data_IF_990369122635
#
_entry.id   IF_990369122635
#
_cell.length_a   1.000
_cell.length_b   1.000
_cell.length_c   1.000
_cell.angle_alpha   90.00
_cell.angle_beta   90.00
_cell.angle_gamma   90.00
#
_symmetry.space_group_name_H-M   'P 1'
#
loop_
_entity.id
_entity.type
_entity.pdbx_description
1 polymer ?
#
# COMPACT_ATOMS: atom_id res chain seq x y z
N UNK A 1 -15.33 -10.73 -9.51
CA UNK A 1 -13.97 -9.73 -9.10
C UNK A 1 -13.01 -10.00 -10.03
N UNK A 2 -12.51 -8.72 -10.72
CA UNK A 2 -11.52 -9.12 -11.17
C UNK A 2 -10.33 -7.98 -10.70
N UNK A 3 -9.05 -7.97 -10.28
CA UNK A 3 -7.95 -7.34 -9.65
C UNK A 3 -6.44 -7.81 -10.52
N UNK A 4 -5.89 -6.53 -10.69
CA UNK A 4 -4.67 -6.78 -11.49
C UNK A 4 -3.53 -5.42 -10.42
N UNK A 5 -2.48 -6.07 -10.31
CA UNK A 5 -1.27 -5.24 -10.18
C UNK A 5 0.24 -5.37 -11.19
N UNK A 6 0.23 -4.20 -11.50
CA UNK A 6 1.68 -4.16 -12.09
C UNK A 6 2.61 -3.20 -11.56
N UNK A 7 3.68 -3.59 -10.84
CA UNK A 7 4.87 -2.92 -10.39
C UNK A 7 6.22 -3.23 -10.78
N UNK A 8 7.32 -2.11 -11.22
CA UNK A 8 8.27 -1.83 -11.98
C UNK A 8 8.59 -0.76 -10.85
N UNK A 9 10.51 -1.94 -10.83
CA UNK A 9 11.21 -0.58 -9.60
C UNK A 9 12.43 -0.93 -10.60
N UNK A 10 13.37 0.00 -9.91
CA UNK A 10 14.92 -0.06 -10.04
C UNK A 10 15.56 0.94 -9.48
N UNK A 11 16.69 0.52 -9.28
CA UNK A 11 18.12 1.76 -8.79
C UNK A 11 18.44 2.85 -9.20
N UNK A 12 18.68 3.37 -9.19
CA UNK A 12 19.25 4.77 -9.30
C UNK A 12 20.04 4.73 -9.09
N UNK A 13 21.54 3.59 -8.88
CA UNK A 13 22.69 3.99 -7.74
C UNK A 13 23.68 4.90 -8.22
N UNK A 14 23.53 5.56 -9.05
CA UNK A 14 24.51 6.72 -9.39
C UNK A 14 23.95 7.83 -7.75
N UNK A 15 22.95 7.96 -7.82
CA UNK A 15 22.26 9.04 -6.83
C UNK A 15 21.61 8.49 -5.31
N UNK A 16 22.06 7.29 -5.00
CA UNK A 16 21.73 6.28 -3.99
C UNK A 16 20.00 6.33 -3.93
N UNK A 17 19.45 6.06 -5.07
CA UNK A 17 18.05 6.62 -5.11
C UNK A 17 17.26 5.19 -5.84
N UNK A 18 15.41 5.24 -5.60
CA UNK A 18 15.20 4.12 -6.42
C UNK A 18 14.19 5.01 -7.11
N UNK A 19 13.78 4.49 -8.34
CA UNK A 19 12.44 4.83 -8.91
C UNK A 19 10.82 3.32 -8.87
N UNK A 20 10.13 4.26 -8.98
CA UNK A 20 9.23 3.14 -9.20
C UNK A 20 7.52 3.57 -9.56
N UNK A 21 7.44 2.32 -10.67
CA UNK A 21 5.76 2.54 -11.07
C UNK A 21 5.42 1.56 -10.87
N UNK A 22 3.83 1.90 -10.64
CA UNK A 22 2.50 1.21 -10.30
C UNK A 22 1.20 1.36 -10.45
N UNK A 23 0.64 0.19 -10.92
CA UNK A 23 -0.87 0.64 -11.93
C UNK A 23 -0.97 -0.60 -10.95
N UNK A 24 -2.50 -0.23 -10.21
CA UNK A 24 -3.60 -1.44 -9.64
C UNK A 24 -5.18 -0.69 -10.49
N UNK A 25 -5.57 -2.02 -10.62
CA UNK A 25 -6.67 -1.21 -11.54
C UNK A 25 -7.76 -3.06 -10.27
N UNK A 26 -8.83 -2.69 -10.21
CA UNK A 26 -9.95 -3.54 -9.44
C UNK A 26 -11.39 -3.32 -9.90
N UNK A 27 -11.90 -4.59 -10.17
CA UNK A 27 -13.15 -4.61 -10.45
C UNK A 27 -14.13 -5.46 -9.45
N UNK A 28 -15.17 -4.87 -8.81
CA UNK A 28 -16.00 -5.47 -7.98
C UNK A 28 -17.25 -4.88 -8.17
N UNK A 29 -17.98 -6.14 -8.96
CA UNK A 29 -19.55 -5.67 -9.11
C UNK A 29 -19.41 -4.49 -10.17
N UNK A 30 -20.47 -3.86 -9.79
CA UNK A 30 -20.43 -2.14 -10.69
C UNK A 30 -19.18 -1.37 -10.23
N UNK A 31 -18.62 -1.52 -9.54
CA UNK A 31 -17.61 -0.90 -9.47
C UNK A 31 -15.95 -0.69 -9.64
N UNK A 32 -15.11 -0.32 -10.86
CA UNK A 32 -13.69 -0.30 -10.98
C UNK A 32 -13.39 0.96 -10.09
N UNK A 33 -12.40 0.57 -9.76
CA UNK A 33 -10.84 1.14 -9.26
C UNK A 33 -10.17 1.05 -9.78
N UNK A 34 -9.28 2.08 -10.04
CA UNK A 34 -7.41 2.24 -10.85
C UNK A 34 -6.85 3.50 -10.36
N UNK A 35 -5.67 2.67 -9.89
CA UNK A 35 -4.74 3.83 -9.07
C UNK A 35 -3.18 3.26 -9.76
N UNK A 36 -2.92 4.75 -10.37
CA UNK A 36 -1.55 5.12 -11.09
C UNK A 36 -0.46 5.82 -10.21
N UNK A 37 0.56 4.86 -10.47
CA UNK A 37 1.59 5.85 -9.07
C UNK A 37 3.26 5.63 -9.29
N UNK A 38 3.33 6.94 -9.12
CA UNK A 38 4.74 7.00 -9.46
C UNK A 38 5.69 7.02 -8.15
N UNK A 39 6.78 6.59 -7.95
CA UNK A 39 7.37 6.67 -6.77
C UNK A 39 8.86 6.89 -6.75
N UNK A 40 9.43 7.69 -5.60
CA UNK A 40 10.73 7.97 -5.92
C UNK A 40 11.37 8.08 -4.31
N UNK A 41 12.45 7.38 -4.38
CA UNK A 41 12.89 6.68 -2.78
C UNK A 41 14.87 7.38 -2.77
N UNK A 42 14.60 8.19 -1.87
CA UNK A 42 16.32 7.98 -1.27
C UNK A 42 16.82 7.45 -0.24
N UNK A 43 17.87 6.84 -0.50
CA UNK A 43 18.95 5.61 0.84
C UNK A 43 19.88 6.40 1.00
N UNK A 44 19.82 6.69 2.38
CA UNK A 44 21.27 7.22 3.11
C UNK A 44 21.94 6.14 4.12
N UNK A 45 23.23 5.77 3.65
CA UNK A 45 23.49 5.14 4.66
C UNK A 45 24.00 5.89 6.21
N UNK A 46 23.62 5.05 6.88
CA UNK A 46 23.36 5.35 8.52
C UNK A 46 24.81 4.41 9.12
N UNK A 47 25.86 4.59 9.28
CA UNK A 47 27.24 3.50 9.80
C UNK A 47 26.79 2.68 9.55
N UNK A 48 27.88 1.65 9.26
CA UNK A 48 28.17 0.27 9.45
C UNK A 48 27.15 0.06 8.07
N UNK A 49 26.42 -0.97 8.18
CA UNK A 49 25.13 -1.49 7.11
C UNK A 49 23.79 -1.22 7.72
N UNK A 50 23.87 -0.26 7.89
CA UNK A 50 22.23 0.51 8.33
C UNK A 50 22.00 1.40 7.39
N UNK A 51 20.92 1.31 6.48
CA UNK A 51 20.25 2.36 5.82
C UNK A 51 18.83 3.06 6.53
N UNK A 52 18.84 4.45 6.51
CA UNK A 52 17.83 5.45 6.16
C UNK A 52 17.10 5.79 4.95
N UNK A 53 15.75 5.23 4.54
CA UNK A 53 15.12 5.86 3.56
C UNK A 53 14.08 6.70 3.39
N UNK A 54 13.99 7.76 3.00
CA UNK A 54 12.99 8.72 2.70
C UNK A 54 12.19 8.07 1.84
N UNK A 55 11.14 8.17 1.34
CA UNK A 55 10.26 8.20 0.03
C UNK A 55 9.18 9.21 -0.19
N UNK A 56 8.91 9.24 -1.46
CA UNK A 56 7.41 9.59 -2.01
C UNK A 56 6.65 9.30 -2.95
N UNK A 57 5.67 9.58 -2.72
CA UNK A 57 4.97 8.59 -4.67
C UNK A 57 4.22 9.81 -4.79
N UNK A 58 3.32 10.25 -6.23
CA UNK A 58 2.48 10.97 -6.23
C UNK A 58 1.73 10.05 -7.41
N UNK A 59 0.80 10.36 -7.53
CA UNK A 59 -0.33 9.53 -8.67
C UNK A 59 -1.73 10.24 -8.88
N UNK A 60 -2.78 9.24 -9.81
CA UNK A 60 -3.87 9.11 -9.84
C UNK A 60 -4.82 8.05 -8.87
N UNK A 61 -5.65 8.29 -8.82
CA UNK A 61 -7.08 7.12 -8.34
C UNK A 61 -8.27 7.53 -8.55
N UNK A 62 -8.74 6.66 -9.49
CA UNK A 62 -10.30 7.15 -10.47
C UNK A 62 -10.98 5.54 -9.78
N UNK A 63 -12.52 6.19 -9.49
CA UNK A 63 -12.95 5.52 -8.96
C UNK A 63 -14.19 5.07 -10.36
N UNK A 64 -15.28 4.36 -11.17
CA UNK A 64 -16.22 4.71 -11.43
C UNK A 64 -17.29 3.68 -11.14
N UNK A 65 -18.11 4.06 -10.95
CA UNK A 65 -19.75 3.22 -10.89
C UNK A 65 -20.29 2.62 -12.14
N UNK A 66 -20.95 1.74 -12.60
CA UNK A 66 -21.47 1.54 -13.68
C UNK A 66 -23.12 1.46 -13.74
N UNK A 67 -23.58 2.01 -14.78
CA UNK A 67 -24.83 2.72 -14.70
C UNK A 67 -25.81 1.01 -14.65
N UNK A 68 -25.54 -0.01 -14.89
CA UNK A 68 -25.87 -1.19 -15.29
C UNK A 68 -26.88 -1.96 -14.24
N UNK A 69 -27.63 -1.60 -13.46
CA UNK A 69 -28.31 -1.69 -12.56
C UNK A 69 -29.52 -2.82 -12.58
N UNK A 70 -29.60 -4.39 -12.31
CA UNK A 70 -30.77 -4.94 -11.87
C UNK A 70 -31.82 -4.73 -11.21
N UNK A 71 -32.97 -4.21 -11.17
CA UNK A 71 -33.66 -3.97 -9.92
C UNK A 71 -34.78 -5.00 -10.50
N UNK A 72 -35.17 -5.47 -9.37
CA UNK A 72 -36.31 -6.87 -9.19
C UNK A 72 -37.64 -5.71 -9.86
N UNK A 73 -38.08 -5.01 -9.12
CA UNK A 73 -39.03 -3.67 -9.25
C UNK A 73 -37.85 -2.86 -9.98
N UNK A 74 -39.23 -2.26 -11.26
CA UNK A 74 -38.83 -0.63 -12.03
C UNK A 74 -38.61 0.51 -10.80
N UNK A 75 -36.98 0.82 -10.59
CA UNK A 75 -36.78 1.85 -10.01
C UNK A 75 -36.33 3.19 -10.77
N UNK A 76 -37.56 3.37 -11.46
CA UNK A 76 -37.32 4.83 -12.35
C UNK A 76 -36.97 5.86 -11.35
N UNK A 77 -37.86 5.59 -10.37
CA UNK A 77 -37.72 7.01 -9.34
C UNK A 77 -36.48 7.06 -8.25
N UNK A 78 -35.56 6.14 -8.19
CA UNK A 78 -34.52 6.18 -6.80
C UNK A 78 -33.17 6.66 -7.23
N UNK A 79 -33.41 8.46 -6.73
CA UNK A 79 -31.93 8.81 -6.84
C UNK A 79 -30.77 8.50 -6.11
N UNK A 80 -31.38 7.18 -5.53
CA UNK A 80 -30.03 6.96 -4.72
C UNK A 80 -28.90 5.67 -6.07
N UNK A 81 -30.08 5.24 -7.12
CA UNK A 81 -29.74 4.34 -7.85
C UNK A 81 -29.13 5.32 -9.30
N UNK A 82 -27.97 5.21 -9.43
CA UNK A 82 -27.30 5.81 -10.55
C UNK A 82 -27.86 5.25 -11.92
N UNK A 83 -28.50 5.89 -12.44
CA UNK A 83 -29.06 4.71 -13.96
C UNK A 83 -28.23 5.37 -15.14
N UNK A 84 -26.95 6.17 -15.16
CA UNK A 84 -26.06 6.48 -15.57
C UNK A 84 -24.50 5.95 -15.13
N UNK A 85 -23.63 5.64 -15.50
CA UNK A 85 -22.13 5.62 -14.93
C UNK A 85 -21.81 6.62 -14.27
N UNK A 86 -21.16 7.16 -13.34
CA UNK A 86 -20.56 8.37 -12.80
C UNK A 86 -19.17 7.36 -12.36
N UNK A 87 -18.16 8.39 -12.94
CA UNK A 87 -16.98 8.38 -12.81
C UNK A 87 -16.30 9.69 -12.05
N UNK A 88 -14.82 9.51 -11.04
CA UNK A 88 -14.03 10.55 -10.97
C UNK A 88 -12.58 10.21 -10.42
N UNK A 89 -11.78 11.23 -10.59
CA UNK A 89 -10.44 10.90 -10.42
C UNK A 89 -10.01 12.03 -9.38
N UNK A 90 -9.09 11.64 -8.68
CA UNK A 90 -8.16 12.38 -7.77
C UNK A 90 -6.73 12.00 -7.64
N UNK A 91 -5.84 13.57 -7.19
CA UNK A 91 -4.59 13.39 -7.02
C UNK A 91 -4.50 12.26 -5.66
N UNK A 92 -3.44 11.03 -5.45
CA UNK A 92 -2.67 10.56 -4.73
C UNK A 92 -1.46 11.00 -4.33
N UNK A 93 -0.91 11.35 -2.88
CA UNK A 93 0.30 11.70 -2.57
C UNK A 93 0.40 10.88 -1.28
N UNK A 94 2.18 10.74 -0.83
CA UNK A 94 1.76 9.77 -0.03
C UNK A 94 3.59 9.47 0.23
N UNK A 95 4.29 9.69 1.64
CA UNK A 95 5.32 9.60 1.65
C UNK A 95 5.66 8.66 2.87
N UNK A 96 6.84 8.47 3.65
CA UNK A 96 7.51 7.60 4.33
C UNK A 96 9.00 7.77 4.67
N UNK A 97 8.84 6.70 5.66
CA UNK A 97 10.57 6.71 6.26
C UNK A 97 10.80 5.12 6.29
N UNK A 98 11.68 4.47 6.11
CA UNK A 98 11.93 3.08 5.98
C UNK A 98 13.75 2.96 6.84
N UNK A 99 13.65 2.61 8.08
CA UNK A 99 15.16 2.25 8.00
C UNK A 99 15.51 0.92 8.41
N UNK A 100 16.32 0.62 7.88
CA UNK A 100 17.01 -1.21 7.92
C UNK A 100 18.26 -1.46 8.31
N UNK A 101 18.69 -2.12 9.19
CA UNK A 101 19.56 -2.94 9.72
C UNK A 101 19.61 -4.18 9.08
N UNK A 102 21.02 -4.98 9.61
CA UNK A 102 21.03 -6.30 9.57
C UNK A 102 20.33 -6.85 10.01
N UNK A 103 19.24 -6.40 11.26
CA UNK A 103 18.31 -7.74 12.13
C UNK A 103 17.35 -6.71 12.22
N UNK A 104 17.53 -5.36 12.39
CA UNK A 104 15.81 -4.60 12.44
C UNK A 104 15.49 -4.05 11.35
N UNK A 105 14.23 -4.00 10.84
CA UNK A 105 13.60 -2.70 10.27
C UNK A 105 12.24 -1.76 10.73
N UNK A 106 12.08 -0.90 10.12
CA UNK A 106 11.37 -0.28 10.94
C UNK A 106 10.92 0.90 9.90
N UNK A 107 9.17 0.78 9.64
CA UNK A 107 8.80 1.84 8.28
C UNK A 107 7.65 2.16 8.87
N UNK A 108 7.39 3.74 8.10
CA UNK A 108 6.31 4.83 8.63
C UNK A 108 5.91 5.67 7.00
N UNK A 109 4.61 5.52 7.23
CA UNK A 109 4.93 6.06 6.31
C UNK A 109 2.56 6.43 6.09
N UNK A 110 2.52 7.03 5.37
CA UNK A 110 1.06 7.65 5.37
C UNK A 110 0.94 8.01 3.97
N UNK A 111 -0.27 7.26 3.48
CA UNK A 111 -1.00 7.69 1.72
C UNK A 111 -2.50 8.64 2.12
N UNK A 112 -2.71 8.94 0.72
CA UNK A 112 -3.95 9.41 0.33
C UNK A 112 -3.80 10.61 1.01
N UNK A 113 -2.51 11.86 1.34
CA UNK A 113 -2.30 12.84 2.14
C UNK A 113 -3.32 14.19 1.58
N UNK A 114 -3.50 13.95 0.50
CA UNK A 114 -4.57 15.12 0.12
C UNK A 114 -6.29 15.23 0.51
N UNK A 115 -6.04 13.64 0.92
CA UNK A 115 -7.43 13.10 1.63
C UNK A 115 -8.68 13.85 0.18
N UNK A 116 -8.17 13.60 -0.98
CA UNK A 116 -9.16 14.10 -2.17
C UNK A 116 -10.99 13.48 -2.12
N UNK A 117 -11.84 14.35 -1.94
CA UNK A 117 -13.10 14.40 -2.30
C UNK A 117 -13.25 13.94 -3.39
N UNK A 118 -13.79 12.84 -4.21
CA UNK A 118 -14.50 12.33 -5.44
C UNK A 118 -16.05 12.74 -5.64
N UNK A 119 -16.11 13.92 -5.92
CA UNK A 119 -17.67 14.34 -5.40
C UNK A 119 -18.26 13.47 -6.42
N UNK A 120 -18.42 12.80 -7.59
CA UNK A 120 -19.07 12.49 -8.86
C UNK A 120 -19.90 10.97 -8.15
N UNK A 121 -18.63 10.70 -7.64
CA UNK A 121 -19.18 9.48 -6.60
C UNK A 121 -19.36 8.91 -5.19
N UNK A 122 -19.47 10.33 -4.85
CA UNK A 122 -19.48 10.95 -2.90
C UNK A 122 -18.28 9.70 -2.46
N UNK A 123 -17.55 9.75 -2.64
CA UNK A 123 -16.04 8.97 -1.85
C UNK A 123 -15.28 10.02 -1.80
N UNK A 124 -14.84 10.10 -0.23
CA UNK A 124 -13.98 11.12 0.04
C UNK A 124 -12.76 9.69 0.44
N UNK A 125 -11.89 10.02 -0.01
CA UNK A 125 -10.09 9.42 0.33
C UNK A 125 -9.55 9.73 1.75
N UNK A 126 -10.05 8.91 2.77
CA UNK A 126 -8.99 9.33 4.13
C UNK A 126 -7.81 8.96 3.70
N UNK A 127 -6.58 9.87 4.99
CA UNK A 127 -5.41 9.58 4.89
C UNK A 127 -5.53 8.36 5.97
N UNK A 128 -4.20 7.84 5.60
CA UNK A 128 -3.95 5.99 5.96
C UNK A 128 -2.71 6.07 6.68
N UNK A 129 -2.13 5.86 8.40
CA UNK A 129 -1.07 6.15 8.71
C UNK A 129 -0.63 4.61 9.04
N UNK A 130 0.40 4.02 8.72
CA UNK A 130 1.07 3.04 8.50
C UNK A 130 2.08 2.80 9.66
N UNK A 131 2.54 1.99 10.63
CA UNK A 131 3.81 1.66 11.20
C UNK A 131 4.10 0.67 10.85
N UNK A 132 5.19 0.01 11.15
CA UNK A 132 5.82 -1.62 10.93
C UNK A 132 7.02 -1.67 11.54
N UNK A 133 7.12 -2.55 11.59
CA UNK A 133 8.96 -3.03 12.47
C UNK A 133 8.81 -4.67 12.43
N UNK A 134 9.89 -5.06 12.09
CA UNK A 134 10.33 -6.60 12.49
C UNK A 134 11.71 -6.35 12.58
N UNK A 135 12.06 -7.75 13.12
CA UNK A 135 13.22 -8.42 13.71
C UNK A 135 13.76 -9.45 13.18
N UNK A 136 15.19 -9.54 12.33
CA UNK A 136 15.40 -10.64 12.61
C UNK A 136 16.43 -11.83 13.37
N UNK A 137 15.62 -12.44 14.15
CA UNK A 137 16.39 -12.97 15.25
C UNK A 137 17.20 -14.57 14.30
N UNK A 138 18.65 -14.30 14.32
CA UNK A 138 19.07 -15.97 13.86
C UNK A 138 19.18 -17.00 15.37
N UNK A 139 18.74 -17.60 15.32
CA UNK A 139 18.47 -18.92 16.07
C UNK A 139 19.90 -20.00 15.95
N UNK A 140 20.33 -20.30 17.30
CA UNK A 140 21.48 -21.04 17.15
C UNK A 140 22.94 -20.65 16.54
N UNK A 141 23.55 -19.48 16.30
CA UNK A 141 24.68 -18.78 16.21
C UNK A 141 25.16 -19.56 14.40
N UNK A 142 24.48 -19.95 13.75
CA UNK A 142 24.73 -20.36 12.41
C UNK A 142 24.01 -19.77 11.34
N UNK A 143 23.33 -19.38 11.93
CA UNK A 143 22.43 -18.05 10.27
C UNK A 143 21.57 -19.04 9.80
N UNK A 144 21.79 -20.34 9.87
CA UNK A 144 20.66 -21.43 9.34
C UNK A 144 19.36 -21.00 9.51
N UNK A 145 18.70 -20.94 10.89
CA UNK A 145 17.57 -20.60 11.50
C UNK A 145 17.31 -19.28 11.73
N UNK A 146 16.63 -18.82 11.00
CA UNK A 146 15.95 -17.34 11.24
C UNK A 146 14.16 -16.75 12.20
N UNK A 147 13.74 -16.31 13.11
CA UNK A 147 12.76 -16.14 13.65
C UNK A 147 12.59 -14.52 13.10
N UNK A 148 11.60 -14.38 12.25
CA UNK A 148 10.98 -12.51 12.25
C UNK A 148 9.94 -12.02 12.03
N UNK A 149 10.14 -11.86 13.84
CA UNK A 149 8.89 -11.43 14.78
C UNK A 149 8.34 -10.17 13.93
N UNK A 150 7.41 -9.67 13.18
CA UNK A 150 6.83 -8.60 12.86
C UNK A 150 5.52 -8.19 13.18
N UNK A 151 5.13 -6.74 12.74
CA UNK A 151 4.25 -5.83 13.51
C UNK A 151 3.77 -4.86 12.55
N UNK A 152 2.74 -4.57 12.13
CA UNK A 152 1.65 -4.14 11.63
C UNK A 152 0.72 -2.96 12.12
N UNK A 153 0.70 -1.66 12.05
CA UNK A 153 -0.16 -1.00 12.58
C UNK A 153 -1.12 -0.26 11.19
N UNK A 154 -1.78 0.25 11.33
CA UNK A 154 -2.67 0.59 10.35
C UNK A 154 -3.61 1.74 11.22
N UNK A 155 -3.88 2.75 10.57
CA UNK A 155 -5.00 3.49 10.96
C UNK A 155 -5.11 4.57 10.20
N UNK A 156 -6.84 4.63 10.12
CA UNK A 156 -7.30 6.17 9.29
C UNK A 156 -7.61 7.32 10.29
N UNK A 157 -6.72 7.34 11.34
CA UNK A 157 -7.31 8.29 12.53
C UNK A 157 -8.70 8.07 13.62
N UNK A 158 -9.86 7.11 12.96
CA UNK A 158 -10.62 6.49 13.45
C UNK A 158 -10.78 5.12 14.09
N UNK A 159 -10.38 4.38 13.18
CA UNK A 159 -10.15 2.93 13.47
C UNK A 159 -8.75 3.15 13.63
N UNK A 160 -7.99 1.59 14.42
CA UNK A 160 -6.96 1.66 14.17
C UNK A 160 -6.41 -0.30 14.04
N UNK A 161 -5.72 -0.51 13.36
CA UNK A 161 -5.77 -2.13 13.41
C UNK A 161 -4.67 -2.27 13.85
N UNK A 162 -4.11 -3.86 14.09
CA UNK A 162 -2.97 -3.99 14.57
C UNK A 162 -2.47 -5.63 13.95
N UNK A 163 -1.78 -6.03 13.29
CA UNK A 163 -1.55 -6.93 12.72
C UNK A 163 -0.08 -7.62 13.43
N UNK A 164 0.34 -8.29 14.12
CA UNK A 164 1.45 -9.16 14.27
C UNK A 164 1.50 -10.30 13.57
N UNK A 165 2.98 -10.70 13.17
CA UNK A 165 2.97 -12.09 12.92
C UNK A 165 3.85 -12.63 12.82
N UNK A 166 4.56 -13.58 12.54
CA UNK A 166 6.05 -14.33 12.68
C UNK A 166 6.31 -15.49 11.09
N UNK A 167 7.78 -15.19 10.97
CA UNK A 167 8.19 -16.14 10.03
C UNK A 167 8.99 -16.99 10.19
N UNK A 168 8.98 -17.89 10.20
CA UNK A 168 10.55 -18.64 10.48
C UNK A 168 11.02 -19.21 9.09
N UNK A 169 12.48 -18.98 8.99
CA UNK A 169 13.20 -19.20 7.88
C UNK A 169 14.34 -20.48 7.95
N UNK A 170 14.67 -21.27 6.89
CA UNK A 170 15.67 -22.02 6.82
C UNK A 170 16.42 -21.64 5.77
N UNK A 171 17.46 -21.72 6.05
CA UNK A 171 18.57 -21.40 5.43
C UNK A 171 18.26 -20.43 4.22
N UNK A 172 17.31 -19.12 4.22
CA UNK A 172 16.88 -18.66 3.85
C UNK A 172 15.96 -19.40 1.94
N UNK A 173 15.63 -20.55 2.28
CA UNK A 173 15.96 -21.02 1.01
C UNK A 173 13.84 -21.57 0.88
N UNK A 174 13.92 -22.22 2.80
CA UNK A 174 11.91 -22.21 2.86
C UNK A 174 11.87 -21.56 4.16
N UNK A 175 10.22 -21.12 3.80
CA UNK A 175 9.95 -20.35 5.29
C UNK A 175 8.43 -20.53 5.31
N UNK A 176 8.11 -20.57 6.57
CA UNK A 176 7.03 -21.11 6.76
C UNK A 176 6.49 -19.58 7.96
N UNK A 177 5.03 -19.24 8.46
CA UNK A 177 4.34 -18.29 9.20
C UNK A 177 3.12 -18.39 9.40
N UNK A 178 2.97 -17.77 9.97
CA UNK A 178 1.27 -17.01 10.90
C UNK A 178 1.32 -15.37 11.15
N UNK A 179 0.21 -14.70 10.57
CA UNK A 179 -0.29 -13.65 10.90
C UNK A 179 -1.87 -13.69 11.16
#
# INVERSE_FOLDING_TARGET
>A
PKTGLINVQGPLSKINSGLGLSVYFDKLGQEKSTIARISYAYHLKVGGQSTLSAGIYAGLSGRALEGNWIAIDPVADDNAIPTAGKSASGFDLGAGLYYKSPQLWIGLSSTQLPETELKQVSIKNKRHYYAQAGYDWAIGGNKKYTLQPSILLKSDASSTQLDVGALFLYDNMVWAGVG
#
